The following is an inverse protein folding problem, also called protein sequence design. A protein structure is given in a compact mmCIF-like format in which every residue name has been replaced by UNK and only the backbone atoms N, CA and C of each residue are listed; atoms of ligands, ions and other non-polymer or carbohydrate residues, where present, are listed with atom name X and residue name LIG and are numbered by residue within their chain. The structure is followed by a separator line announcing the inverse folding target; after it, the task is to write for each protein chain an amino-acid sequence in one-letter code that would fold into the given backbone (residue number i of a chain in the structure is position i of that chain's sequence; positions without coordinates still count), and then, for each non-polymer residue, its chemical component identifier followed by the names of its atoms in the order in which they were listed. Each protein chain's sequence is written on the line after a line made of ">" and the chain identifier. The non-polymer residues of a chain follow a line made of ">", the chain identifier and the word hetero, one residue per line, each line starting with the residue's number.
data_IF_496335203838
#
_entry.id   IF_496335203838
#
_cell.length_a   1.000
_cell.length_b   1.000
_cell.length_c   1.000
_cell.angle_alpha   90.00
_cell.angle_beta   90.00
_cell.angle_gamma   90.00
#
_symmetry.space_group_name_H-M   'P 1'
#
loop_
_entity.id
_entity.type
_entity.pdbx_description
1 polymer ?
#
# COMPACT_ATOMS: atom_id res chain seq x y z
N UNK A 1 3.21 -38.55 15.56
CA UNK A 1 1.88 -38.09 16.05
C UNK A 1 1.58 -37.35 14.49
N UNK A 2 0.50 -38.34 13.86
CA UNK A 2 -0.04 -38.00 13.00
C UNK A 2 -1.10 -36.55 12.74
N UNK A 3 -1.30 -35.59 12.44
CA UNK A 3 -2.02 -34.16 12.85
C UNK A 3 -2.92 -34.47 11.53
N UNK A 4 -4.43 -35.10 11.85
CA UNK A 4 -5.45 -34.83 10.22
C UNK A 4 -6.14 -33.79 10.95
N UNK A 5 -6.17 -32.18 10.44
CA UNK A 5 -7.20 -32.14 10.87
C UNK A 5 -8.16 -31.54 9.92
N UNK A 6 -9.80 -32.35 9.62
CA UNK A 6 -10.48 -31.79 8.44
C UNK A 6 -11.58 -30.32 9.17
N UNK A 7 -11.68 -29.42 8.21
CA UNK A 7 -12.74 -28.42 8.66
C UNK A 7 -14.00 -28.87 8.10
N UNK A 8 -14.82 -28.69 9.14
CA UNK A 8 -16.13 -28.60 8.71
C UNK A 8 -16.99 -27.86 9.48
N UNK A 9 -16.92 -26.58 9.43
CA UNK A 9 -17.77 -25.49 9.83
C UNK A 9 -17.84 -23.81 9.62
N UNK A 10 -18.71 -23.14 8.78
CA UNK A 10 -18.56 -22.29 8.10
C UNK A 10 -19.27 -21.91 9.18
N UNK A 11 -18.18 -21.00 9.92
CA UNK A 11 -19.45 -19.88 10.89
C UNK A 11 -19.19 -18.59 10.86
N UNK A 12 -20.55 -17.92 10.08
CA UNK A 12 -20.25 -16.41 10.18
C UNK A 12 -20.08 -15.67 11.63
N UNK A 13 -19.07 -14.65 11.20
CA UNK A 13 -18.23 -14.36 12.58
C UNK A 13 -17.04 -14.12 12.32
N UNK A 14 -16.43 -13.01 13.14
CA UNK A 14 -14.80 -12.62 12.71
C UNK A 14 -14.51 -13.07 14.02
N UNK A 15 -12.83 -14.04 13.58
CA UNK A 15 -11.78 -14.82 14.32
C UNK A 15 -10.84 -14.21 14.59
N UNK A 16 -10.28 -13.54 15.87
CA UNK A 16 -9.14 -13.68 15.90
C UNK A 16 -8.22 -13.86 15.80
N UNK A 17 -6.89 -13.84 15.04
CA UNK A 17 -5.87 -15.09 14.98
C UNK A 17 -4.95 -14.38 16.00
N UNK A 18 -4.89 -15.23 16.79
CA UNK A 18 -3.65 -14.62 18.07
C UNK A 18 -2.53 -13.91 17.61
N UNK A 19 -2.65 -12.62 17.86
CA UNK A 19 -1.13 -11.83 17.86
C UNK A 19 -0.55 -11.38 19.16
N UNK A 20 0.89 -11.57 18.21
CA UNK A 20 1.84 -12.54 19.81
C UNK A 20 2.04 -10.84 20.49
N UNK A 21 2.14 -10.66 21.96
CA UNK A 21 2.16 -9.31 22.38
C UNK A 21 3.52 -8.04 21.89
N UNK A 22 3.13 -7.17 21.72
CA UNK A 22 3.88 -5.79 21.41
C UNK A 22 5.41 -5.71 22.46
N UNK A 23 6.29 -5.85 21.77
CA UNK A 23 7.90 -5.19 23.14
C UNK A 23 7.32 -3.82 22.03
N UNK A 24 7.12 -2.80 23.23
CA UNK A 24 7.22 -1.37 22.99
C UNK A 24 8.98 -0.55 22.77
N UNK A 25 9.74 -1.07 22.60
CA UNK A 25 11.18 -0.58 22.82
C UNK A 25 11.63 -1.28 21.11
N UNK A 26 11.02 -1.94 20.25
CA UNK A 26 11.85 -2.37 19.12
C UNK A 26 12.45 -1.29 18.00
N UNK A 27 13.51 -1.09 18.09
CA UNK A 27 14.20 -0.52 17.28
C UNK A 27 14.43 -1.39 15.66
N UNK A 28 13.74 -2.34 15.49
CA UNK A 28 14.06 -3.75 14.88
C UNK A 28 13.59 -3.31 13.51
N UNK A 29 13.73 -2.42 12.19
CA UNK A 29 13.63 -2.47 11.25
C UNK A 29 13.71 -3.86 10.61
N UNK A 30 12.57 -4.37 9.91
CA UNK A 30 12.72 -5.52 9.22
C UNK A 30 12.86 -5.29 7.77
N UNK A 31 13.14 -5.95 6.73
CA UNK A 31 13.56 -5.82 5.47
C UNK A 31 14.91 -4.61 4.74
N UNK A 32 15.36 -4.31 3.45
CA UNK A 32 15.59 -4.05 3.27
C UNK A 32 15.21 -1.98 3.09
N UNK A 33 16.13 -1.40 3.43
CA UNK A 33 15.90 -0.01 3.49
C UNK A 33 16.65 0.99 2.27
N UNK A 34 15.78 1.44 1.42
CA UNK A 34 16.91 2.72 0.76
C UNK A 34 16.26 4.11 0.33
N UNK A 35 17.26 4.79 0.40
CA UNK A 35 17.17 6.16 -0.68
C UNK A 35 16.10 6.04 -1.76
N UNK A 36 14.77 7.36 -1.72
CA UNK A 36 13.96 7.36 -2.94
C UNK A 36 14.95 7.25 -3.95
N UNK A 37 14.25 6.33 -4.92
CA UNK A 37 15.27 6.25 -6.10
C UNK A 37 14.21 7.28 -7.35
N UNK A 38 14.44 7.88 -7.81
CA UNK A 38 13.43 9.07 -8.92
C UNK A 38 12.30 9.37 -8.20
N UNK A 39 12.07 9.65 -7.29
CA UNK A 39 11.50 10.50 -6.52
C UNK A 39 10.42 9.15 -5.82
N UNK A 40 10.59 7.70 -6.05
CA UNK A 40 9.81 6.55 -5.60
C UNK A 40 10.60 5.50 -5.06
N UNK A 41 9.83 4.54 -4.19
CA UNK A 41 10.43 3.72 -3.19
C UNK A 41 11.40 3.24 -4.33
N UNK A 42 12.62 2.47 -3.30
CA UNK A 42 13.28 1.72 -4.38
C UNK A 42 13.12 0.10 -4.42
N UNK A 43 13.23 -0.23 -5.77
CA UNK A 43 12.59 -1.70 -5.94
C UNK A 43 13.45 -2.70 -4.85
N UNK A 44 14.85 -2.37 -4.63
CA UNK A 44 15.53 -3.17 -3.43
C UNK A 44 15.65 -4.91 -4.21
N UNK A 45 16.16 -5.78 -3.18
CA UNK A 45 16.41 -6.83 -3.63
C UNK A 45 15.84 -7.74 -2.83
N UNK A 46 15.00 -7.38 -1.79
CA UNK A 46 15.04 -8.28 -0.81
C UNK A 46 16.32 -8.97 -0.10
N UNK A 47 15.77 -10.16 1.01
CA UNK A 47 16.90 -11.05 1.60
C UNK A 47 17.32 -11.99 0.45
N UNK A 48 18.56 -12.64 0.79
CA UNK A 48 19.44 -13.74 -0.13
C UNK A 48 18.58 -14.74 0.11
N UNK A 49 18.03 -14.81 -1.34
CA UNK A 49 17.35 -15.27 -1.99
C UNK A 49 15.81 -15.75 -2.46
N UNK A 50 15.60 -14.73 -1.85
CA UNK A 50 13.87 -14.27 -2.36
C UNK A 50 14.02 -13.24 -3.64
N UNK A 51 12.94 -13.70 -4.17
CA UNK A 51 12.88 -12.95 -5.66
C UNK A 51 11.09 -12.45 -5.59
N UNK A 52 11.49 -10.95 -6.32
CA UNK A 52 10.58 -10.16 -6.39
C UNK A 52 9.45 -10.67 -7.53
N UNK A 53 8.22 -10.49 -7.10
CA UNK A 53 6.98 -10.62 -7.97
C UNK A 53 7.37 -9.29 -8.86
N UNK A 54 7.61 -8.70 -8.70
CA UNK A 54 7.72 -7.02 -9.65
C UNK A 54 9.25 -7.27 -10.38
N UNK A 55 8.78 -7.23 -11.62
CA UNK A 55 9.69 -7.05 -12.81
C UNK A 55 10.54 -5.82 -12.95
N UNK A 56 11.87 -5.97 -12.52
CA UNK A 56 12.79 -5.57 -12.74
C UNK A 56 13.28 -4.32 -13.88
N UNK A 57 12.34 -4.77 -15.15
CA UNK A 57 12.28 -3.71 -15.80
C UNK A 57 11.06 -3.00 -16.21
N UNK A 58 10.36 -3.54 -15.10
CA UNK A 58 8.82 -2.05 -15.43
C UNK A 58 8.36 -2.22 -13.87
N UNK A 59 9.02 -0.79 -13.49
CA UNK A 59 8.88 0.03 -12.24
C UNK A 59 8.38 1.52 -12.44
N UNK A 60 8.07 2.08 -11.05
CA UNK A 60 7.87 3.34 -10.54
C UNK A 60 8.74 3.92 -11.66
N UNK A 61 10.16 4.07 -11.24
CA UNK A 61 11.34 4.62 -11.72
C UNK A 61 10.89 4.42 -13.36
N UNK A 62 11.12 3.93 -13.98
CA UNK A 62 10.63 3.22 -15.05
C UNK A 62 9.47 4.28 -15.65
N UNK A 63 8.46 4.24 -15.18
CA UNK A 63 7.38 4.80 -15.67
C UNK A 63 7.54 6.57 -15.61
N UNK A 64 7.90 6.85 -14.30
CA UNK A 64 8.51 8.09 -14.15
C UNK A 64 9.44 8.60 -15.31
N UNK A 65 10.74 7.87 -15.80
CA UNK A 65 11.58 8.52 -16.88
C UNK A 65 10.97 8.01 -18.12
N UNK A 66 9.88 7.33 -18.43
CA UNK A 66 8.96 7.54 -19.61
C UNK A 66 8.08 8.76 -19.78
N UNK A 67 7.57 8.71 -18.64
CA UNK A 67 6.88 10.56 -18.59
C UNK A 67 7.43 11.54 -18.64
N UNK A 68 8.94 11.67 -18.33
CA UNK A 68 9.46 12.81 -19.00
C UNK A 68 10.17 13.09 -20.13
N UNK A 69 10.54 11.44 -20.83
CA UNK A 69 10.97 11.25 -22.14
C UNK A 69 9.21 12.04 -22.85
N UNK A 70 7.97 11.01 -22.76
CA UNK A 70 6.93 11.40 -23.40
C UNK A 70 6.29 12.58 -23.25
N UNK A 71 6.41 13.10 -22.04
CA UNK A 71 5.01 14.40 -21.79
C UNK A 71 5.98 15.37 -20.92
N UNK A 72 6.39 16.42 -22.04
CA UNK A 72 6.89 17.40 -21.50
C UNK A 72 6.88 18.64 -20.31
N UNK A 73 5.08 18.35 -20.33
CA UNK A 73 4.40 19.32 -19.41
C UNK A 73 4.90 18.41 -17.45
N UNK A 74 4.92 17.20 -18.21
CA UNK A 74 5.77 16.40 -16.41
C UNK A 74 6.69 16.78 -16.23
N UNK A 75 7.77 16.18 -17.60
CA UNK A 75 9.05 17.07 -17.07
C UNK A 75 8.86 17.96 -16.24
N UNK A 76 8.65 19.33 -17.06
CA UNK A 76 8.47 20.59 -16.56
C UNK A 76 8.08 20.67 -15.43
N UNK A 77 6.86 20.59 -14.82
CA UNK A 77 6.42 20.25 -13.03
C UNK A 77 7.90 19.25 -12.63
N UNK A 78 8.11 18.27 -12.90
CA UNK A 78 9.12 17.79 -12.10
C UNK A 78 10.51 18.54 -11.61
N UNK A 79 11.16 19.62 -13.09
CA UNK A 79 12.03 20.08 -12.70
C UNK A 79 11.97 21.56 -11.78
N UNK A 80 10.38 22.50 -12.01
CA UNK A 80 9.86 23.45 -11.41
C UNK A 80 10.19 23.12 -9.85
N UNK A 81 9.33 21.63 -9.46
CA UNK A 81 9.49 21.50 -8.36
C UNK A 81 10.59 21.50 -7.21
N UNK A 82 11.59 20.70 -8.04
CA UNK A 82 12.77 20.90 -7.96
C UNK A 82 13.41 21.95 -7.66
N UNK A 83 13.68 23.14 -8.82
CA UNK A 83 14.09 24.50 -8.62
C UNK A 83 13.85 25.14 -7.20
N UNK A 84 12.31 24.96 -6.91
CA UNK A 84 11.59 25.35 -6.11
C UNK A 84 11.76 24.55 -4.36
N UNK A 85 13.02 23.65 -4.50
CA UNK A 85 13.58 22.93 -3.16
C UNK A 85 11.84 21.87 -2.61
N UNK A 86 11.17 21.28 -3.12
CA UNK A 86 9.54 21.17 -3.03
C UNK A 86 9.64 19.99 -4.43
N UNK A 87 10.42 18.90 -3.98
CA UNK A 87 10.70 17.68 -5.20
C UNK A 87 9.26 17.26 -4.75
N UNK A 88 8.34 17.05 -5.85
CA UNK A 88 7.50 16.01 -5.83
C UNK A 88 8.11 14.77 -6.06
N UNK A 89 7.29 13.78 -5.48
CA UNK A 89 7.39 12.26 -5.16
C UNK A 89 5.95 10.97 -5.29
N UNK A 90 5.63 10.29 -5.16
CA UNK A 90 5.16 9.18 -5.50
C UNK A 90 4.22 8.99 -3.89
N UNK A 91 3.13 9.85 -4.38
CA UNK A 91 2.29 9.67 -3.25
C UNK A 91 1.47 8.69 -2.92
N UNK A 92 0.96 7.71 -3.85
CA UNK A 92 0.09 7.26 -4.01
C UNK A 92 0.93 6.40 -5.35
N UNK A 93 0.67 4.87 -5.39
CA UNK A 93 0.34 4.41 -6.93
C UNK A 93 -0.08 2.90 -6.43
N UNK A 94 -0.44 2.15 -7.32
CA UNK A 94 -0.76 0.80 -8.18
C UNK A 94 -0.03 -0.21 -8.53
N UNK A 95 -0.08 -1.80 -8.42
CA UNK A 95 0.59 -2.41 -10.11
C UNK A 95 -0.39 -3.45 -9.90
N UNK A 96 -0.86 -3.84 -10.92
CA UNK A 96 -1.46 -5.33 -11.20
C UNK A 96 -0.60 -6.04 -12.72
N UNK A 97 -0.58 -6.90 -12.56
CA UNK A 97 -0.53 -7.80 -13.90
C UNK A 97 -1.60 -7.89 -14.65
N UNK A 98 -2.67 -7.69 -14.33
CA UNK A 98 -3.91 -8.05 -15.16
C UNK A 98 -4.16 -7.32 -16.17
N UNK A 99 -4.88 -7.66 -17.27
CA UNK A 99 -4.96 -7.27 -18.40
C UNK A 99 -3.21 -6.84 -18.78
N UNK A 100 -2.13 -6.82 -19.11
CA UNK A 100 -0.92 -6.92 -19.68
C UNK A 100 0.09 -6.02 -18.84
N UNK A 101 -0.38 -5.97 -17.43
CA UNK A 101 0.33 -5.01 -16.02
C UNK A 101 0.08 -3.38 -16.30
N UNK A 102 -0.10 -3.12 -15.67
CA UNK A 102 -0.30 -1.46 -15.55
C UNK A 102 0.25 -1.18 -14.29
N UNK A 103 1.09 0.40 -13.80
CA UNK A 103 1.47 0.57 -13.09
C UNK A 103 0.28 2.63 -13.35
N UNK A 104 -0.50 2.76 -11.91
CA UNK A 104 -1.07 3.71 -12.25
C UNK A 104 -0.15 4.79 -10.85
N UNK A 105 0.32 5.73 -10.99
CA UNK A 105 0.73 6.57 -9.72
C UNK A 105 0.40 8.00 -9.64
N UNK A 106 0.40 8.42 -8.45
CA UNK A 106 -0.02 10.17 -8.69
C UNK A 106 1.46 10.58 -7.68
N UNK A 107 1.77 11.95 -8.91
CA UNK A 107 3.25 12.79 -8.20
C UNK A 107 2.77 14.21 -7.45
N UNK A 108 3.45 14.19 -6.71
CA UNK A 108 3.11 15.79 -6.06
C UNK A 108 4.07 16.30 -5.30
N UNK A 109 4.21 17.39 -4.50
CA UNK A 109 4.67 18.24 -3.89
C UNK A 109 3.85 18.26 -2.16
N UNK A 110 4.68 18.46 -1.03
CA UNK A 110 3.67 18.55 0.26
C UNK A 110 3.73 20.08 0.12
N UNK A 111 2.39 20.86 0.34
CA UNK A 111 2.25 22.58 0.20
C UNK A 111 1.63 22.60 1.79
N UNK A 112 2.33 22.96 3.03
CA UNK A 112 1.81 23.19 4.10
C UNK A 112 0.79 24.36 4.37
N UNK A 113 0.57 24.86 2.85
CA UNK A 113 -0.44 26.42 3.22
C UNK A 113 -1.83 25.91 2.55
N UNK A 114 -2.22 24.88 1.88
CA UNK A 114 -3.18 24.85 1.39
C UNK A 114 -3.84 23.26 1.39
N UNK A 115 -5.04 22.80 1.32
CA UNK A 115 -5.66 21.70 1.54
C UNK A 115 -5.48 20.61 0.15
N UNK A 116 -5.84 21.62 -0.81
CA UNK A 116 -5.54 20.75 -2.33
C UNK A 116 -4.76 21.66 -2.89
N UNK A 117 -3.61 20.17 -4.04
CA UNK A 117 -2.93 20.95 -4.57
C UNK A 117 -3.15 20.19 -6.57
N UNK A 118 -1.82 20.47 -7.23
CA UNK A 118 -1.97 19.91 -8.33
C UNK A 118 -0.97 18.85 -8.09
N UNK A 119 -1.27 17.30 -8.40
CA UNK A 119 -0.63 16.79 -8.61
C UNK A 119 -0.77 15.59 -9.89
N UNK A 120 0.34 15.06 -10.27
CA UNK A 120 -0.06 14.76 -11.86
C UNK A 120 -0.31 13.00 -11.27
N UNK A 121 -1.48 12.71 -11.91
CA UNK A 121 -1.65 11.25 -12.19
C UNK A 121 -1.51 10.93 -13.51
N UNK A 122 -0.74 9.52 -13.32
CA UNK A 122 0.06 8.61 -14.51
C UNK A 122 -0.48 7.15 -14.81
N UNK A 123 -0.37 6.60 -15.61
CA UNK A 123 -0.91 5.70 -15.95
C UNK A 123 0.07 5.36 -17.12
N UNK A 124 0.60 3.97 -16.76
CA UNK A 124 2.23 3.21 -17.47
C UNK A 124 1.92 1.72 -17.67
N UNK A 125 2.16 1.21 -18.93
CA UNK A 125 1.84 -0.13 -19.13
C UNK A 125 2.88 -0.72 -20.04
N UNK A 126 3.74 -0.24 -19.96
CA UNK A 126 5.26 -0.80 -20.57
C UNK A 126 6.04 0.08 -21.79
N UNK A 127 5.03 0.41 -22.39
CA UNK A 127 5.31 0.79 -23.65
C UNK A 127 4.69 1.83 -23.97
N UNK A 128 3.56 2.62 -23.33
CA UNK A 128 3.68 3.67 -23.29
C UNK A 128 2.43 4.11 -21.83
N UNK A 129 2.85 5.57 -21.71
CA UNK A 129 2.74 6.84 -20.19
C UNK A 129 1.48 7.60 -21.02
N UNK A 130 0.92 7.95 -19.79
CA UNK A 130 -0.23 8.77 -20.27
C UNK A 130 -0.19 9.10 -18.98
N UNK A 131 -0.73 10.89 -19.01
CA UNK A 131 -0.95 11.64 -17.54
C UNK A 131 -1.59 12.80 -17.43
N UNK A 132 -2.09 13.53 -16.71
CA UNK A 132 -2.78 14.64 -16.72
C UNK A 132 -2.75 15.45 -15.23
N UNK A 133 -3.16 16.41 -14.77
CA UNK A 133 -3.42 16.93 -13.98
C UNK A 133 -4.01 17.16 -13.00
N UNK A 134 -4.41 17.02 -11.80
CA UNK A 134 -5.55 16.75 -11.34
C UNK A 134 -5.52 17.40 -9.72
N UNK A 135 -6.59 17.90 -9.14
CA UNK A 135 -6.64 18.22 -7.95
C UNK A 135 -6.64 17.55 -6.90
N UNK A 136 -5.73 17.05 -6.56
CA UNK A 136 -5.57 16.17 -5.11
C UNK A 136 -5.22 16.78 -3.78
N UNK A 137 -5.97 15.37 -2.76
CA UNK A 137 -5.59 15.82 -1.11
C UNK A 137 -3.97 16.38 -1.07
N UNK A 138 -3.25 17.38 -0.47
CA UNK A 138 -2.13 17.71 0.21
C UNK A 138 -1.73 16.22 0.78
N UNK A 139 -0.12 16.30 0.45
CA UNK A 139 0.56 14.96 1.22
C UNK A 139 1.07 15.69 2.41
N UNK A 140 0.33 15.07 3.89
CA UNK A 140 1.03 14.75 4.57
C UNK A 140 2.25 15.20 5.18
N UNK A 141 3.13 14.16 4.50
CA UNK A 141 4.65 14.01 4.13
C UNK A 141 5.37 14.13 3.01
N UNK A 142 7.01 14.45 3.10
CA UNK A 142 7.15 15.14 2.04
C UNK A 142 8.41 14.16 2.35
N UNK A 143 9.96 13.20 1.11
CA UNK A 143 10.55 12.35 1.10
C UNK A 143 11.51 12.31 2.57
N UNK A 144 11.70 13.73 3.03
CA UNK A 144 12.82 13.86 4.66
C UNK A 144 12.30 13.19 5.49
N UNK A 145 10.64 13.18 5.95
CA UNK A 145 9.96 12.36 7.05
C UNK A 145 10.55 11.03 6.84
N UNK A 146 11.07 10.33 5.58
CA UNK A 146 10.77 8.88 5.86
C UNK A 146 12.28 8.90 4.53
N UNK A 147 13.56 9.37 5.17
CA UNK A 147 14.78 9.28 3.26
C UNK A 147 14.88 8.08 3.03
N UNK A 148 14.50 6.88 4.24
CA UNK A 148 15.35 5.51 3.68
C UNK A 148 13.81 4.37 3.73
N UNK A 149 13.20 4.92 3.07
CA UNK A 149 11.41 4.11 2.52
C UNK A 149 11.82 2.13 2.65
N UNK A 150 11.56 1.27 3.31
CA UNK A 150 11.08 0.14 3.06
C UNK A 150 11.08 -0.49 1.52
N UNK A 151 11.96 -1.28 1.05
CA UNK A 151 12.30 -1.02 -0.78
C UNK A 151 10.59 -1.85 -0.79
N UNK A 152 10.27 -2.10 -2.09
CA UNK A 152 9.35 -2.67 -2.79
C UNK A 152 9.24 -4.31 -2.34
N UNK A 153 10.82 -4.94 -2.81
CA UNK A 153 10.67 -6.17 -2.95
C UNK A 153 11.27 -6.83 -1.54
N UNK A 154 11.29 -5.34 -0.34
CA UNK A 154 11.07 -6.26 1.33
C UNK A 154 9.86 -6.09 1.44
N UNK A 155 8.65 -5.19 1.46
CA UNK A 155 7.74 -4.97 1.66
C UNK A 155 6.64 -6.27 0.95
N UNK A 156 7.02 -6.41 0.02
CA UNK A 156 6.56 -7.98 -0.40
C UNK A 156 7.22 -9.13 0.56
N UNK A 157 8.23 -8.69 0.63
CA UNK A 157 8.93 -10.19 1.34
C UNK A 157 8.46 -10.19 3.24
N UNK A 158 8.27 -9.02 3.59
CA UNK A 158 7.89 -8.88 4.77
C UNK A 158 6.41 -9.67 5.10
N UNK A 159 5.89 -9.14 4.01
CA UNK A 159 4.07 -9.49 4.17
C UNK A 159 4.14 -10.61 3.80
N UNK A 160 4.55 -11.47 3.10
CA UNK A 160 4.62 -12.85 2.30
C UNK A 160 5.53 -14.15 3.16
N UNK A 161 6.38 -13.24 4.51
CA UNK A 161 7.00 -14.22 5.63
C UNK A 161 5.32 -14.81 6.34
N UNK A 162 4.51 -13.94 6.16
CA UNK A 162 3.32 -14.97 6.57
C UNK A 162 2.37 -15.77 6.19
N UNK A 163 2.10 -16.42 6.51
CA UNK A 163 1.46 -17.96 5.80
C UNK A 163 0.17 -17.48 5.27
N UNK A 164 -0.36 -16.64 6.23
CA UNK A 164 -1.86 -16.33 5.93
C UNK A 164 -1.89 -15.15 4.77
N UNK A 165 -0.85 -14.47 4.37
CA UNK A 165 -0.84 -13.49 3.36
C UNK A 165 -0.32 -13.99 2.41
N UNK A 166 0.86 -15.10 2.32
CA UNK A 166 1.48 -16.06 1.03
C UNK A 166 0.58 -16.86 0.61
N UNK A 167 -0.78 -17.29 1.29
CA UNK A 167 -1.50 -18.62 1.14
C UNK A 167 -2.59 -18.04 -0.08
N UNK A 168 -2.73 -16.75 -0.21
CA UNK A 168 -3.41 -15.81 -1.12
C UNK A 168 -2.82 -14.84 -2.43
N UNK A 169 -1.87 -14.46 -1.72
CA UNK A 169 -0.77 -13.94 -2.56
C UNK A 169 0.37 -14.38 -3.08
N UNK A 170 1.00 -15.38 -2.97
CA UNK A 170 2.24 -16.21 -3.42
C UNK A 170 2.15 -16.66 -4.73
N UNK A 171 2.12 -17.02 -5.50
CA UNK A 171 1.73 -18.31 -6.94
C UNK A 171 2.81 -19.60 -6.21
N UNK A 172 2.06 -20.86 -6.26
CA UNK A 172 3.03 -21.70 -5.72
C UNK A 172 3.88 -22.37 -6.81
N UNK A 173 3.90 -21.84 -7.41
CA UNK A 173 5.20 -22.98 -9.09
C UNK A 173 6.64 -21.72 -8.87
N UNK A 174 5.96 -20.41 -9.08
CA UNK A 174 7.59 -19.14 -9.13
C UNK A 174 7.70 -18.73 -7.57
N UNK A 175 7.05 -19.19 -6.71
CA UNK A 175 7.19 -18.91 -4.83
C UNK A 175 7.61 -17.27 -5.11
N UNK A 176 6.55 -15.80 -6.02
CA UNK A 176 6.88 -14.74 -5.95
C UNK A 176 5.42 -13.87 -5.80
N UNK A 177 5.23 -13.01 -5.11
CA UNK A 177 3.75 -12.12 -5.38
C UNK A 177 2.92 -12.56 -7.08
N UNK A 178 2.19 -13.45 -6.86
CA UNK A 178 1.04 -13.36 -8.03
C UNK A 178 0.28 -12.01 -8.28
N UNK A 179 0.63 -11.14 -9.07
CA UNK A 179 0.39 -9.55 -9.31
C UNK A 179 -1.29 -10.42 -10.65
N UNK A 180 -1.10 -11.37 -11.04
CA UNK A 180 -2.19 -11.31 -11.79
C UNK A 180 -3.37 -11.51 -11.04
N UNK A 181 -3.08 -11.96 -9.49
CA UNK A 181 -4.42 -11.98 -8.77
C UNK A 181 -4.62 -11.23 -7.58
N UNK A 182 -3.23 -10.48 -7.57
CA UNK A 182 -3.46 -9.72 -5.98
C UNK A 182 -2.74 -8.07 -6.93
N UNK A 183 -3.28 -6.37 -6.46
CA UNK A 183 -2.93 -5.80 -6.49
C UNK A 183 -1.88 -4.93 -5.49
N UNK A 184 -0.67 -5.10 -6.07
CA UNK A 184 0.09 -3.78 -4.92
C UNK A 184 -0.54 -2.77 -4.45
N UNK A 185 -0.38 -1.49 -3.65
CA UNK A 185 -0.98 -0.73 -3.56
C UNK A 185 0.21 0.07 -2.60
N UNK A 186 0.36 1.12 -2.64
CA UNK A 186 1.65 2.22 -2.03
C UNK A 186 1.45 3.44 -1.88
N UNK A 187 1.46 4.19 -1.39
CA UNK A 187 1.83 5.40 -0.76
C UNK A 187 1.50 5.59 0.88
N UNK A 188 1.18 7.33 0.64
CA UNK A 188 1.08 7.92 2.25
C UNK A 188 -0.40 7.32 2.80
N UNK A 189 -0.35 6.62 4.40
CA UNK A 189 -1.53 5.85 5.24
C UNK A 189 -1.97 7.64 5.52
N UNK A 190 -2.92 7.51 4.95
CA UNK A 190 -4.04 9.07 5.24
C UNK A 190 -4.53 8.90 6.56
N UNK A 191 -4.54 7.89 7.11
CA UNK A 191 -5.19 7.50 9.21
C UNK A 191 -3.70 8.31 9.72
N UNK A 192 -4.15 9.71 9.88
CA UNK A 192 -3.96 10.76 10.60
C UNK A 192 -2.57 11.61 10.47
N UNK A 193 -2.97 12.85 10.55
CA UNK A 193 -2.46 13.55 11.57
C UNK A 193 -3.88 14.54 12.09
N UNK A 194 -4.55 13.86 13.23
CA UNK A 194 -6.32 14.01 13.47
C UNK A 194 -7.51 14.78 12.60
N UNK A 195 -7.73 13.82 11.71
CA UNK A 195 -9.21 14.98 10.80
C UNK A 195 -9.57 15.82 10.67
N UNK A 196 -8.73 16.19 9.63
CA UNK A 196 -9.00 17.84 9.47
C UNK A 196 -9.90 18.31 8.45
N UNK A 197 -10.32 17.75 7.37
CA UNK A 197 -11.91 17.60 7.16
C UNK A 197 -12.43 16.55 6.28
N UNK A 198 -11.91 16.04 5.33
CA UNK A 198 -12.32 14.58 5.03
C UNK A 198 -11.48 13.97 4.11
N UNK A 199 -10.29 13.04 5.27
CA UNK A 199 -9.08 12.39 4.21
C UNK A 199 -9.99 11.06 3.68
N UNK A 200 -9.45 10.58 2.42
CA UNK A 200 -9.58 9.65 1.71
C UNK A 200 -8.37 8.49 1.25
N UNK A 201 -9.08 7.08 2.09
CA UNK A 201 -7.83 5.75 2.39
C UNK A 201 -7.71 5.80 1.07
N UNK A 202 -5.99 5.01 0.71
CA UNK A 202 -5.19 5.01 -0.27
C UNK A 202 -5.99 3.18 -0.97
N UNK A 203 -7.16 2.56 0.32
CA UNK A 203 -7.60 1.17 0.63
C UNK A 203 -9.10 1.62 0.27
N UNK A 204 -9.63 2.17 -0.59
CA UNK A 204 -11.15 1.82 -0.72
C UNK A 204 -11.85 0.62 -0.81
N UNK A 205 -11.70 -0.07 -0.43
CA UNK A 205 -12.98 -1.01 0.29
C UNK A 205 -14.44 -0.78 -0.63
N UNK A 206 -14.70 -1.64 -1.49
CA UNK A 206 -15.95 -1.24 -1.79
C UNK A 206 -17.50 -0.93 -1.12
N UNK A 207 -16.99 -0.07 0.09
CA UNK A 207 -18.24 0.67 1.10
C UNK A 207 -17.33 1.23 2.39
N UNK A 208 -16.11 0.69 2.64
CA UNK A 208 -15.27 0.54 3.76
C UNK A 208 -14.12 1.39 4.09
N UNK A 209 -14.36 2.93 4.28
CA UNK A 209 -13.67 3.43 4.66
C UNK A 209 -13.35 3.23 6.32
N UNK A 210 -11.87 2.43 6.01
CA UNK A 210 -10.97 2.14 7.29
C UNK A 210 -10.99 2.68 8.75
N UNK A 211 -11.21 4.06 8.84
CA UNK A 211 -11.78 4.78 10.21
C UNK A 211 -12.73 4.43 10.93
N UNK A 212 -13.86 3.82 10.11
CA UNK A 212 -14.80 3.30 10.95
C UNK A 212 -14.68 1.92 11.74
N UNK A 213 -14.06 0.72 11.24
CA UNK A 213 -14.16 -0.69 10.87
C UNK A 213 -14.09 -1.32 12.34
N UNK A 214 -12.86 -0.69 13.10
CA UNK A 214 -13.00 -1.77 14.50
C UNK A 214 -13.92 -1.60 15.88
N UNK A 215 -14.44 -0.10 15.48
CA UNK A 215 -15.59 -0.07 16.50
C UNK A 215 -17.47 -0.86 16.16
N UNK A 216 -17.79 -0.77 15.28
CA UNK A 216 -19.19 -0.82 14.43
C UNK A 216 -19.82 -2.00 14.89
N UNK A 217 -18.66 -2.96 14.65
CA UNK A 217 -19.20 -4.20 14.38
C UNK A 217 -19.99 -5.25 15.02
N UNK A 218 -19.78 -5.16 16.67
CA UNK A 218 -20.21 -5.83 17.61
C UNK A 218 -21.31 -5.44 18.34
N UNK A 219 -21.47 -4.02 18.88
CA UNK A 219 -22.52 -3.57 19.01
C UNK A 219 -23.44 -1.89 19.20
N UNK A 220 -22.94 -1.55 17.74
CA UNK A 220 -23.67 -0.40 17.25
C UNK A 220 -23.60 0.85 18.56
N UNK A 221 -22.40 0.93 19.03
CA UNK A 221 -21.93 2.47 19.86
C UNK A 221 -20.92 2.27 19.77
N UNK A 222 -19.87 2.96 18.92
CA UNK A 222 -19.04 3.87 18.77
C UNK A 222 -17.51 4.69 19.34
N UNK A 223 -17.14 4.07 19.72
CA UNK A 223 -15.87 5.45 20.33
C UNK A 223 -14.60 5.16 20.07
N UNK A 224 -14.51 5.59 18.72
CA UNK A 224 -13.02 6.04 18.20
C UNK A 224 -11.77 6.34 19.22
N UNK A 225 -12.51 6.66 20.46
CA UNK A 225 -11.36 7.28 20.88
C UNK A 225 -10.27 5.72 22.18
N UNK A 226 -11.06 4.77 22.08
CA UNK A 226 -10.61 3.48 22.67
C UNK A 226 -9.48 2.80 21.56
N UNK A 227 -9.04 3.53 20.44
CA UNK A 227 -8.20 3.09 19.38
C UNK A 227 -7.21 3.94 19.00
N UNK A 228 -7.16 5.04 19.75
CA UNK A 228 -5.77 6.47 19.73
C UNK A 228 -5.11 6.27 20.59
N UNK A 229 -4.64 5.49 21.65
CA UNK A 229 -3.93 4.74 22.52
C UNK A 229 -2.52 4.46 22.31
N UNK A 230 -3.03 3.41 20.65
CA UNK A 230 -1.72 2.57 20.67
C UNK A 230 -1.29 2.75 19.29
N UNK A 231 -2.09 3.82 18.34
CA UNK A 231 -1.60 4.53 17.43
C UNK A 231 -0.37 5.15 17.89
N UNK A 232 0.72 5.17 17.50
CA UNK A 232 1.82 6.03 17.44
C UNK A 232 1.65 7.12 16.90
N UNK A 233 1.42 8.86 17.26
CA UNK A 233 0.86 9.95 17.16
C UNK A 233 1.79 10.11 16.12
N UNK A 234 3.31 9.34 15.51
CA UNK A 234 4.55 9.56 15.11
C UNK A 234 4.44 8.36 14.22
N UNK A 235 3.44 7.35 14.22
CA UNK A 235 3.13 6.71 12.87
C UNK A 235 1.83 7.07 12.30
N UNK A 236 1.24 7.92 12.72
CA UNK A 236 0.06 8.88 11.85
C UNK A 236 0.85 9.83 10.66
N UNK A 237 0.82 9.39 9.58
CA UNK A 237 0.98 9.87 8.12
C UNK A 237 1.83 9.36 7.69
N UNK A 238 2.36 7.86 7.87
CA UNK A 238 3.62 7.10 7.41
C UNK A 238 3.07 6.61 5.92
N UNK A 239 4.06 6.40 5.19
CA UNK A 239 3.99 5.98 3.75
C UNK A 239 3.97 4.09 4.13
N UNK A 240 3.16 3.49 3.33
CA UNK A 240 2.53 2.04 3.28
C UNK A 240 2.99 1.29 2.38
N UNK A 241 2.49 0.01 2.30
CA UNK A 241 2.60 -0.91 1.14
C UNK A 241 1.51 -1.84 1.34
N UNK A 242 0.33 -1.90 0.65
CA UNK A 242 -0.54 -3.25 0.88
C UNK A 242 -0.76 -3.90 -0.67
N UNK A 243 -1.18 -5.36 -0.54
CA UNK A 243 -1.16 -6.18 -1.07
C UNK A 243 -3.46 -6.47 -1.20
N UNK A 244 -4.02 -5.98 -2.03
CA UNK A 244 -5.00 -6.14 -2.14
C UNK A 244 -5.79 -7.36 -3.44
N UNK A 245 -6.32 -7.58 -2.82
CA UNK A 245 -6.73 -9.69 -3.43
C UNK A 245 -8.37 -9.19 -3.29
N UNK A 246 -9.28 -9.06 -4.51
CA UNK A 246 -10.74 -8.82 -5.03
C UNK A 246 -10.89 -10.17 -5.50
N UNK A 247 -12.48 -10.51 -5.21
CA UNK A 247 -13.28 -11.22 -6.12
C UNK A 247 -14.43 -11.71 -5.87
N UNK A 248 -15.37 -12.39 -6.46
CA UNK A 248 -16.47 -12.50 -6.32
C UNK A 248 -17.11 -12.63 -7.90
N UNK A 249 -18.35 -14.02 -7.30
CA UNK A 249 -18.75 -13.97 -8.93
C UNK A 249 -20.50 -14.20 -8.62
N UNK A 250 -21.06 -14.08 -9.42
CA UNK A 250 -22.66 -14.39 -9.04
C UNK A 250 -23.02 -16.34 -8.67
N UNK A 251 -21.04 -17.02 -9.02
CA UNK A 251 -21.57 -18.19 -9.10
C UNK A 251 -20.24 -18.50 -8.34
N UNK A 252 -20.49 -18.08 -7.51
CA UNK A 252 -19.13 -18.40 -6.30
C UNK A 252 -20.65 -18.11 -5.02
N UNK A 253 -21.38 -17.31 -5.02
CA UNK A 253 -22.88 -16.79 -4.06
C UNK A 253 -21.83 -15.74 -3.04
N UNK A 254 -20.89 -15.41 -2.81
CA UNK A 254 -20.46 -14.38 -2.22
C UNK A 254 -18.96 -13.59 -2.78
N UNK A 255 -18.58 -12.31 -2.51
CA UNK A 255 -17.86 -12.15 -2.59
C UNK A 255 -16.88 -11.67 -1.54
N UNK A 256 -15.23 -11.58 -1.86
CA UNK A 256 -14.22 -11.70 -0.81
C UNK A 256 -13.27 -10.75 -1.76
N UNK A 257 -12.70 -10.09 0.00
CA UNK A 257 -11.31 -9.00 -0.03
C UNK A 257 -10.62 -9.65 0.86
N UNK A 258 -8.98 -9.57 0.29
CA UNK A 258 -7.95 -10.09 0.97
C UNK A 258 -6.82 -8.95 1.34
N UNK A 259 -6.31 -8.73 2.03
CA UNK A 259 -5.61 -7.02 2.38
C UNK A 259 -4.31 -7.04 3.27
N UNK A 260 -3.35 -7.37 3.32
CA UNK A 260 -2.25 -6.88 4.16
C UNK A 260 -1.78 -5.84 4.00
N UNK A 261 -0.95 -5.36 4.86
CA UNK A 261 -0.28 -3.80 4.64
C UNK A 261 0.72 -4.01 5.77
N UNK A 262 2.28 -3.50 5.10
CA UNK A 262 3.28 -3.26 6.12
C UNK A 262 3.87 -1.52 5.89
N UNK A 263 4.28 -1.19 7.37
CA UNK A 263 4.98 0.32 7.14
C UNK A 263 6.26 0.73 6.43
N UNK A 264 6.08 1.48 5.71
CA UNK A 264 7.68 1.65 5.16
C UNK A 264 8.87 2.42 6.05
N UNK A 265 8.19 2.85 6.94
CA UNK A 265 9.42 3.55 8.07
C UNK A 265 10.18 2.54 8.62
N UNK A 266 9.21 1.05 9.11
CA UNK A 266 10.38 0.70 9.86
C UNK A 266 9.90 -1.39 9.05
N UNK A 267 8.76 -1.35 8.52
CA UNK A 267 8.77 -2.88 8.20
C UNK A 267 7.75 -3.43 8.94
N UNK A 268 6.94 -2.93 10.05
CA UNK A 268 6.25 -2.76 10.68
C UNK A 268 4.91 -3.71 10.01
N UNK A 269 4.76 -5.17 9.97
CA UNK A 269 3.24 -5.31 9.17
C UNK A 269 2.14 -5.14 10.63
N UNK A 270 0.82 -3.40 9.45
CA UNK A 270 0.12 -3.02 10.19
C UNK A 270 -1.62 -3.63 10.57
N UNK A 271 -1.39 -5.04 9.01
CA UNK A 271 -2.59 -5.34 9.47
C UNK A 271 -2.53 -6.85 8.40
N UNK A 272 -3.19 -7.59 8.72
CA UNK A 272 -4.09 -8.90 7.40
C UNK A 272 -5.88 -8.62 7.85
N UNK A 273 -6.03 -8.54 7.23
CA UNK A 273 -7.87 -8.55 6.79
C UNK A 273 -8.20 -9.58 5.74
N UNK A 274 -9.17 -10.47 6.16
CA UNK A 274 -10.13 -11.20 5.52
C UNK A 274 -11.62 -10.88 5.32
N UNK A 275 -11.94 -10.59 4.63
CA UNK A 275 -13.60 -10.72 4.53
C UNK A 275 -14.04 -11.35 3.42
N UNK A 276 -15.42 -11.93 3.59
CA UNK A 276 -16.22 -12.76 2.70
C UNK A 276 -17.43 -12.09 2.94
N UNK A 277 -18.15 -11.84 2.34
CA UNK A 277 -19.94 -11.30 1.67
C UNK A 277 -20.81 -12.29 1.12
N UNK A 278 -21.65 -12.49 1.40
CA UNK A 278 -22.42 -13.69 0.97
C UNK A 278 -23.38 -12.87 -0.01
N UNK A 279 -23.56 -12.97 -1.13
CA UNK A 279 -24.46 -12.04 -2.31
C UNK A 279 -25.96 -12.77 -2.39
#
# INVERSE_FOLDING_TARGET
>A
MEYKGITKQINEGYTDVPTTAYKTDSIQKTGEFKNWTDRAPAIGNGSLGYECGIDSNFTLQTGIQKGKEDISEFDSYLRDQNAKNRPAFIVEANYTARNGGKWNFTMAHSNEQAENIDGWIMAYNRTDISGNVNSIDNPIMTMDDIPEPLTVCSAEEVMTDFDEVSDWSVNDQSKNVDYSQVTLLLGQNLVSKQSLASPTSIVNFGSLNLINIVSDLSQGNLNPNDYSDNIDVDAAGSYAYFLDRRGGSENLGYEHQELAGVDAKDGLVLFNLQSRNSV
#
